data_IF_021235360898
#
_entry.id   IF_021235360898
#
_cell.length_a   1.000
_cell.length_b   1.000
_cell.length_c   1.000
_cell.angle_alpha   90.00
_cell.angle_beta   90.00
_cell.angle_gamma   90.00
#
_symmetry.space_group_name_H-M   'P 1'
#
loop_
_entity.id
_entity.type
_entity.pdbx_description
1 polymer ?
#
# COMPACT_ATOMS: atom_id res chain seq x y z
N UNK A 1 -8.64 6.35 28.52
CA UNK A 1 -8.54 6.16 27.26
C UNK A 1 -8.48 5.73 26.14
N UNK A 2 -6.97 6.00 25.65
CA UNK A 2 -6.38 5.40 24.63
C UNK A 2 -6.39 3.53 25.71
N UNK A 3 -5.60 3.55 26.60
CA UNK A 3 -5.45 1.86 27.15
C UNK A 3 -6.50 1.23 26.85
N UNK A 4 -7.63 1.72 26.54
CA UNK A 4 -9.27 0.67 26.58
C UNK A 4 -8.62 0.46 24.81
N UNK A 5 -9.04 1.49 24.32
CA UNK A 5 -8.46 1.09 22.61
C UNK A 5 -7.34 -0.12 22.44
N UNK A 6 -6.06 0.34 22.91
CA UNK A 6 -5.00 -0.55 23.00
C UNK A 6 -5.16 -1.92 23.45
N UNK A 7 -5.51 -2.22 24.18
CA UNK A 7 -6.26 -3.69 24.95
C UNK A 7 -7.52 -3.97 24.01
N UNK A 8 -8.57 -3.43 23.58
CA UNK A 8 -8.92 -4.24 22.20
C UNK A 8 -8.65 -4.36 21.23
N UNK A 9 -7.51 -3.58 20.60
CA UNK A 9 -6.87 -3.76 19.80
C UNK A 9 -6.15 -4.81 19.57
N UNK A 10 -5.38 -5.10 20.84
CA UNK A 10 -4.33 -6.35 21.19
C UNK A 10 -5.12 -7.81 21.22
N UNK A 11 -6.40 -7.70 22.26
CA UNK A 11 -7.45 -8.77 21.51
C UNK A 11 -7.99 -8.96 20.67
N UNK A 12 -8.29 -8.27 19.53
CA UNK A 12 -8.43 -8.41 18.49
C UNK A 12 -7.72 -9.12 17.22
N UNK A 13 -6.29 -8.58 17.72
CA UNK A 13 -4.92 -9.01 17.04
C UNK A 13 -4.59 -10.12 17.47
N UNK A 14 -4.61 -10.74 18.48
CA UNK A 14 -4.52 -12.04 19.14
C UNK A 14 -5.70 -13.01 18.64
N UNK A 15 -6.75 -12.70 18.77
CA UNK A 15 -7.88 -13.83 18.08
C UNK A 15 -8.07 -13.72 16.32
N UNK A 16 -7.60 -12.92 16.02
CA UNK A 16 -7.04 -13.47 14.37
C UNK A 16 -5.84 -14.16 14.36
N UNK A 17 -4.95 -13.65 14.99
CA UNK A 17 -3.74 -14.91 14.81
C UNK A 17 -4.14 -16.09 15.48
N UNK A 18 -5.12 -16.72 16.45
CA UNK A 18 -5.67 -17.61 17.34
C UNK A 18 -6.13 -18.73 15.98
N UNK A 19 -6.80 -18.01 14.71
CA UNK A 19 -7.39 -18.69 13.76
C UNK A 19 -6.53 -18.14 12.29
N UNK A 20 -5.26 -18.14 12.46
CA UNK A 20 -4.38 -19.00 11.40
C UNK A 20 -3.76 -16.89 10.78
N UNK A 21 -4.13 -16.01 11.44
CA UNK A 21 -3.79 -15.10 10.70
C UNK A 21 -2.42 -14.30 11.23
N UNK A 22 -1.32 -15.13 11.16
CA UNK A 22 -0.38 -14.74 11.86
C UNK A 22 0.21 -13.17 11.69
N UNK A 23 0.76 -13.07 13.03
CA UNK A 23 1.47 -11.66 13.13
C UNK A 23 1.89 -10.84 12.04
N UNK A 24 1.71 -9.42 12.30
CA UNK A 24 2.63 -8.78 10.76
C UNK A 24 4.10 -8.52 11.48
N UNK A 25 4.93 -9.25 10.87
CA UNK A 25 6.35 -8.52 11.23
C UNK A 25 7.01 -7.18 10.81
N UNK A 26 6.30 -6.31 9.62
CA UNK A 26 5.94 -5.07 9.59
C UNK A 26 5.56 -3.87 10.60
N UNK A 27 4.97 -4.79 11.54
CA UNK A 27 4.89 -3.80 12.88
C UNK A 27 3.66 -2.28 12.26
N UNK A 28 2.90 -3.15 11.72
CA UNK A 28 1.56 -2.36 11.31
C UNK A 28 0.30 -2.86 11.58
N UNK A 29 0.41 -3.45 12.76
CA UNK A 29 -1.14 -4.01 13.45
C UNK A 29 -1.43 -3.44 14.25
N UNK A 30 -2.58 -2.93 14.51
CA UNK A 30 -3.25 -2.33 15.35
C UNK A 30 -3.01 -2.61 17.13
N UNK A 31 -2.64 -3.71 17.52
CA UNK A 31 -2.10 -3.59 18.70
C UNK A 31 -0.63 -2.75 19.15
N UNK A 32 0.14 -2.55 17.66
CA UNK A 32 0.84 -1.59 17.85
C UNK A 32 0.49 -0.25 18.59
N UNK A 33 1.23 0.21 19.43
CA UNK A 33 0.87 1.74 20.21
C UNK A 33 1.18 3.01 18.86
N UNK A 34 1.69 2.62 18.27
CA UNK A 34 1.66 3.79 17.30
C UNK A 34 0.91 3.94 16.23
N UNK A 35 0.39 2.88 16.57
CA UNK A 35 -1.19 3.14 15.41
C UNK A 35 -2.74 3.06 15.61
N UNK A 36 -2.94 3.19 17.13
CA UNK A 36 -4.29 3.27 18.03
C UNK A 36 -3.90 4.70 18.61
N UNK A 37 -4.53 5.68 17.90
CA UNK A 37 -4.84 6.93 18.19
C UNK A 37 -5.92 7.34 17.85
N UNK A 38 -5.98 8.73 18.38
CA UNK A 38 -7.05 9.69 17.60
C UNK A 38 -6.88 10.61 16.55
N UNK A 39 -8.19 10.98 15.79
CA UNK A 39 -8.27 11.89 14.56
C UNK A 39 -7.63 12.64 14.65
N UNK A 40 -7.16 13.40 15.86
CA UNK A 40 -6.00 14.48 15.29
C UNK A 40 -4.50 14.55 15.72
N UNK A 41 -4.16 13.17 15.98
CA UNK A 41 -2.62 12.59 16.09
C UNK A 41 -2.96 11.84 14.98
N UNK A 42 -3.85 11.09 13.87
CA UNK A 42 -3.27 10.67 12.67
C UNK A 42 -3.30 11.89 11.51
N UNK A 43 -3.98 12.96 11.90
CA UNK A 43 -4.00 14.70 11.09
C UNK A 43 -2.33 14.63 10.93
N UNK A 44 -2.09 15.23 12.04
CA UNK A 44 -0.40 15.26 12.12
C UNK A 44 0.80 14.42 12.29
N UNK A 45 0.35 12.83 11.98
CA UNK A 45 1.22 11.94 11.28
C UNK A 45 1.27 11.88 9.92
N UNK A 46 0.30 12.72 8.93
CA UNK A 46 0.24 12.73 7.69
C UNK A 46 1.00 14.30 8.04
N UNK A 47 0.81 15.46 8.34
CA UNK A 47 1.42 16.25 8.33
C UNK A 47 3.08 15.99 7.94
N UNK A 48 3.13 15.26 9.20
CA UNK A 48 4.82 15.04 9.50
C UNK A 48 5.23 14.19 8.31
N UNK A 49 4.32 13.23 7.73
CA UNK A 49 4.98 12.42 6.79
C UNK A 49 5.20 12.99 5.73
N UNK A 50 4.43 13.81 5.20
CA UNK A 50 4.29 14.66 3.78
C UNK A 50 5.96 15.41 4.12
N UNK A 51 5.67 16.36 5.41
CA UNK A 51 6.67 17.28 5.33
C UNK A 51 8.47 16.98 5.49
N UNK A 52 8.17 15.98 6.35
CA UNK A 52 9.69 15.06 6.72
C UNK A 52 9.52 14.12 5.81
N UNK A 53 9.57 14.32 4.07
CA UNK A 53 10.00 13.00 3.42
C UNK A 53 11.39 12.74 3.59
N UNK A 54 10.93 11.70 4.22
CA UNK A 54 12.40 10.23 3.98
C UNK A 54 11.79 8.89 3.88
N UNK A 55 12.20 7.99 3.76
CA UNK A 55 12.10 7.02 3.11
C UNK A 55 11.07 5.95 4.06
N UNK A 56 11.39 6.41 5.28
CA UNK A 56 10.44 5.56 6.72
C UNK A 56 8.96 6.41 6.32
N UNK A 57 9.24 7.46 6.08
CA UNK A 57 8.00 8.28 6.21
C UNK A 57 7.00 8.12 4.84
N UNK A 58 7.78 7.94 3.78
CA UNK A 58 6.86 7.69 2.67
C UNK A 58 6.75 6.16 2.88
N UNK A 59 7.07 5.44 2.94
CA UNK A 59 6.66 3.42 3.41
C UNK A 59 5.59 4.01 4.61
N UNK A 60 5.45 4.64 5.34
CA UNK A 60 4.35 4.85 6.48
C UNK A 60 3.02 5.38 5.83
N UNK A 61 2.95 6.68 5.21
CA UNK A 61 2.48 7.06 4.18
C UNK A 61 1.92 6.21 3.10
N UNK A 62 2.62 5.61 2.38
CA UNK A 62 1.97 5.03 1.36
C UNK A 62 0.92 3.57 2.01
N UNK A 63 1.33 3.18 3.15
CA UNK A 63 0.81 2.32 3.69
C UNK A 63 -0.83 2.56 4.20
N UNK A 64 -0.75 3.87 5.09
CA UNK A 64 -1.88 4.29 5.29
C UNK A 64 -2.73 5.06 4.57
N UNK A 65 -2.11 5.73 3.17
CA UNK A 65 -2.72 5.67 2.06
C UNK A 65 -4.16 5.05 1.78
N UNK A 66 -3.49 3.81 1.79
CA UNK A 66 -4.66 2.39 1.10
C UNK A 66 -6.01 2.24 2.62
N UNK A 67 -6.06 3.00 3.35
CA UNK A 67 -7.00 3.21 4.10
C UNK A 67 -8.80 2.85 3.75
N UNK A 68 -9.01 1.82 4.47
CA UNK A 68 -10.62 1.57 4.26
C UNK A 68 -11.69 1.49 5.81
N UNK A 69 -12.86 2.29 5.59
CA UNK A 69 -13.78 1.89 6.90
C UNK A 69 -14.14 0.56 6.61
N UNK A 70 -13.97 0.12 8.27
CA UNK A 70 -14.26 -0.93 9.12
C UNK A 70 -15.57 -1.58 9.43
N UNK A 71 -15.19 -0.73 10.48
CA UNK A 71 -16.05 -0.76 11.73
C UNK A 71 -16.52 0.62 12.26
N UNK A 72 -17.10 0.98 12.92
CA UNK A 72 -16.87 1.93 13.97
C UNK A 72 -17.94 3.26 13.51
N UNK A 73 -17.30 4.73 13.49
CA UNK A 73 -17.82 5.51 13.41
C UNK A 73 -17.11 6.21 11.99
N UNK A 74 -18.19 6.29 10.58
CA UNK A 74 -18.10 6.45 9.34
C UNK A 74 -17.48 7.92 9.14
N UNK A 75 -17.46 8.98 9.89
CA UNK A 75 -16.96 9.73 9.86
C UNK A 75 -15.68 10.53 10.24
N UNK A 76 -15.40 9.98 11.27
CA UNK A 76 -13.93 9.68 10.80
C UNK A 76 -12.73 9.76 9.86
N UNK A 77 -13.63 8.55 9.46
CA UNK A 77 -12.60 8.57 7.79
C UNK A 77 -12.81 9.63 7.12
N UNK A 78 -13.79 9.90 7.10
CA UNK A 78 -14.13 11.03 5.58
C UNK A 78 -13.51 11.84 6.24
N UNK A 79 -13.77 12.69 7.78
CA UNK A 79 -12.86 13.87 8.08
C UNK A 79 -11.19 14.14 8.17
N UNK A 80 -10.67 12.57 8.06
CA UNK A 80 -9.46 12.34 7.73
C UNK A 80 -9.58 11.99 6.19
N UNK A 81 -10.07 11.87 4.94
CA UNK A 81 -10.21 12.16 4.14
C UNK A 81 -10.26 13.63 3.21
N UNK A 82 -10.77 14.40 4.05
CA UNK A 82 -11.05 15.62 3.62
C UNK A 82 -9.55 16.53 4.04
N UNK A 83 -9.17 16.48 5.35
CA UNK A 83 -7.84 17.03 5.52
C UNK A 83 -6.84 16.01 4.66
N UNK A 84 -6.81 14.86 4.00
CA UNK A 84 -6.00 14.59 3.12
C UNK A 84 -5.74 15.23 1.78
N UNK A 85 -7.01 15.37 1.86
CA UNK A 85 -7.52 15.83 0.00
C UNK A 85 -6.83 17.40 0.26
N UNK A 86 -6.86 17.88 1.00
CA UNK A 86 -6.56 19.76 1.64
C UNK A 86 -4.86 19.40 1.63
N UNK A 87 -4.32 18.56 2.19
CA UNK A 87 -2.80 18.28 2.55
C UNK A 87 -2.03 18.47 1.05
N UNK A 88 -2.83 17.33 0.27
CA UNK A 88 -2.05 16.71 -0.73
C UNK A 88 -2.20 17.46 -2.12
N UNK A 89 -3.31 18.99 -1.90
CA UNK A 89 -3.33 20.16 -3.02
C UNK A 89 -1.93 21.17 -2.42
N UNK A 90 -1.07 20.70 -1.45
CA UNK A 90 0.10 21.52 -1.17
C UNK A 90 1.40 20.62 -2.11
N UNK A 91 2.68 21.62 -2.06
CA UNK A 91 3.41 20.92 -2.86
C UNK A 91 4.12 19.99 -2.54
N UNK A 92 4.35 18.60 -3.40
CA UNK A 92 4.66 17.34 -2.74
C UNK A 92 5.62 17.27 -3.71
N UNK A 93 6.64 18.01 -4.50
CA UNK A 93 7.39 17.26 -5.56
C UNK A 93 8.78 16.35 -4.83
N UNK A 94 9.14 16.77 -3.72
CA UNK A 94 10.13 16.04 -2.78
C UNK A 94 9.23 14.93 -2.10
N UNK A 95 7.95 14.27 -1.42
CA UNK A 95 7.80 13.45 -1.18
C UNK A 95 7.39 12.33 -2.00
N UNK A 96 7.15 12.70 -3.55
CA UNK A 96 6.66 11.86 -4.70
C UNK A 96 7.97 11.48 -4.86
N UNK A 97 8.86 12.50 -5.11
CA UNK A 97 10.54 11.93 -5.56
C UNK A 97 10.91 11.02 -4.73
N UNK A 98 10.47 10.84 -3.98
CA UNK A 98 11.17 9.29 -3.12
C UNK A 98 9.91 8.60 -2.71
N UNK A 99 9.07 8.96 -3.10
CA UNK A 99 7.37 7.45 -3.59
C UNK A 99 8.39 7.21 -4.96
N UNK A 100 8.71 7.91 -5.93
CA UNK A 100 9.00 6.98 -6.91
C UNK A 100 10.26 6.52 -7.35
N UNK A 101 11.47 6.95 -6.56
CA UNK A 101 12.73 6.14 -6.02
C UNK A 101 12.19 5.00 -5.43
N UNK A 102 11.73 4.79 -4.37
CA UNK A 102 11.39 3.79 -3.69
C UNK A 102 10.92 2.20 -4.54
N UNK A 103 9.70 3.22 -5.70
CA UNK A 103 8.87 2.36 -6.71
C UNK A 103 10.27 1.83 -7.98
N UNK A 104 11.17 2.32 -7.90
CA UNK A 104 11.91 2.06 -9.04
C UNK A 104 13.31 1.16 -8.52
N UNK A 105 13.34 0.90 -6.71
CA UNK A 105 14.07 0.01 -6.19
C UNK A 105 14.42 -1.31 -6.38
N UNK A 106 13.18 -1.96 -7.26
CA UNK A 106 12.72 -2.96 -7.43
C UNK A 106 12.85 -3.34 -9.17
N UNK A 107 14.12 -3.97 -9.35
CA UNK A 107 15.03 -4.58 -10.68
C UNK A 107 14.04 -5.94 -10.95
N UNK A 108 13.38 -6.32 -12.19
CA UNK A 108 13.05 -7.73 -12.83
C UNK A 108 13.97 -8.15 -12.59
N UNK A 109 13.66 -9.72 -11.72
CA UNK A 109 14.66 -10.54 -11.51
C UNK A 109 14.81 -11.51 -13.04
N UNK A 110 15.53 -11.06 -13.78
CA UNK A 110 15.87 -11.26 -15.38
C UNK A 110 17.72 -11.42 -14.82
N UNK A 111 17.66 -12.45 -15.87
CA UNK A 111 19.24 -12.99 -16.36
C UNK A 111 20.12 -12.31 -17.37
N UNK A 112 21.12 -12.48 -17.81
CA UNK A 112 21.84 -12.04 -18.76
C UNK A 112 21.16 -12.02 -20.29
N UNK A 113 20.36 -13.39 -19.72
CA UNK A 113 19.29 -13.87 -21.62
C UNK A 113 18.11 -13.75 -21.19
N UNK A 114 17.41 -12.77 -20.38
CA UNK A 114 16.41 -12.54 -20.48
C UNK A 114 15.70 -13.20 -19.38
N UNK A 115 16.49 -14.27 -19.05
CA UNK A 115 15.24 -15.35 -18.66
C UNK A 115 14.61 -15.18 -16.84
N UNK A 116 13.69 -15.51 -16.65
CA UNK A 116 13.54 -15.34 -15.17
C UNK A 116 14.47 -15.93 -14.02
N UNK A 117 14.86 -14.46 -13.38
CA UNK A 117 15.90 -15.43 -12.31
C UNK A 117 15.30 -16.25 -10.95
N UNK A 118 15.20 -17.55 -10.31
CA UNK A 118 14.67 -18.11 -9.50
C UNK A 118 15.47 -17.73 -8.15
N UNK A 119 15.10 -18.54 -6.95
CA UNK A 119 15.83 -18.83 -6.08
C UNK A 119 15.13 -20.46 -5.49
N UNK A 120 15.87 -20.85 -4.96
CA UNK A 120 15.63 -22.27 -4.28
C UNK A 120 14.95 -21.88 -3.29
N UNK A 121 13.89 -23.14 -2.62
CA UNK A 121 13.21 -23.45 -1.72
C UNK A 121 13.11 -24.98 -1.83
N UNK A 122 13.93 -25.36 -1.00
CA UNK A 122 13.84 -27.18 -1.68
C UNK A 122 14.18 -27.34 -2.61
N UNK A 123 13.93 -28.39 -2.90
CA UNK A 123 14.16 -29.05 -4.31
C UNK A 123 13.33 -28.27 -5.74
N UNK A 124 12.85 -27.44 -5.19
CA UNK A 124 11.92 -26.24 -6.60
C UNK A 124 12.50 -24.95 -6.75
N UNK A 125 12.84 -24.38 -7.79
CA UNK A 125 13.24 -23.30 -8.33
C UNK A 125 12.08 -22.11 -8.57
N UNK A 126 12.29 -21.09 -7.58
CA UNK A 126 10.90 -20.37 -7.22
C UNK A 126 10.84 -19.14 -7.35
N UNK A 127 10.09 -17.92 -7.91
CA UNK A 127 10.10 -16.69 -8.15
C UNK A 127 8.82 -16.02 -7.32
N UNK A 128 9.11 -15.01 -6.56
CA UNK A 128 8.67 -14.18 -5.55
C UNK A 128 7.82 -12.86 -6.56
N UNK A 129 6.62 -13.61 -6.55
CA UNK A 129 5.40 -12.90 -7.27
C UNK A 129 5.11 -11.52 -6.86
N UNK A 130 5.12 -11.78 -5.19
CA UNK A 130 4.67 -10.59 -4.17
C UNK A 130 5.85 -9.24 -4.56
N UNK A 131 6.95 -9.78 -5.17
CA UNK A 131 7.92 -8.68 -5.28
C UNK A 131 8.03 -8.32 -6.73
N UNK A 132 7.46 -8.97 -7.57
CA UNK A 132 7.37 -8.68 -9.19
C UNK A 132 6.21 -7.96 -9.46
N UNK A 133 5.00 -8.18 -8.83
CA UNK A 133 4.23 -7.16 -8.67
C UNK A 133 4.16 -5.70 -7.55
N UNK A 134 5.12 -5.53 -7.10
CA UNK A 134 5.08 -4.26 -6.05
C UNK A 134 5.75 -3.18 -7.32
N UNK A 135 6.05 -2.99 -8.88
CA UNK A 135 6.29 -1.82 -9.06
C UNK A 135 5.66 -1.66 -9.70
N UNK A 136 4.45 -1.96 -9.99
CA UNK A 136 2.88 -1.95 -10.67
C UNK A 136 2.29 -1.32 -10.01
N UNK A 137 2.39 -1.69 -8.20
CA UNK A 137 1.33 -1.52 -6.96
C UNK A 137 1.67 -0.12 -6.98
N UNK A 138 2.90 -0.15 -6.96
CA UNK A 138 3.52 1.43 -6.48
C UNK A 138 3.97 2.09 -6.87
N UNK A 139 3.67 2.08 -8.44
CA UNK A 139 3.94 2.99 -9.54
C UNK A 139 2.27 3.77 -9.70
N UNK A 140 1.63 2.51 -9.84
CA UNK A 140 0.09 3.21 -9.81
C UNK A 140 -0.57 3.95 -8.29
N UNK A 141 0.19 3.47 -7.15
CA UNK A 141 0.15 4.41 -6.02
C UNK A 141 0.54 5.79 -6.09
N UNK A 142 2.03 5.67 -6.64
CA UNK A 142 2.21 7.25 -6.80
C UNK A 142 1.41 8.16 -7.88
N UNK A 143 1.09 7.46 -8.67
CA UNK A 143 0.01 8.38 -9.95
C UNK A 143 -1.07 8.63 -9.38
N UNK A 144 -1.98 7.68 -8.17
CA UNK A 144 -3.24 7.70 -7.46
C UNK A 144 -3.01 8.60 -6.58
N UNK A 145 -1.58 8.89 -6.01
CA UNK A 145 -1.62 9.89 -5.19
C UNK A 145 -1.27 11.30 -5.64
N UNK A 146 -0.19 11.73 -6.55
CA UNK A 146 -0.35 12.87 -7.00
C UNK A 146 -1.81 13.13 -7.93
N UNK A 147 -2.54 12.32 -8.03
CA UNK A 147 -4.32 12.80 -8.87
C UNK A 147 -5.29 12.87 -7.64
N UNK A 148 -5.31 12.53 -6.62
CA UNK A 148 -5.98 12.29 -5.63
C UNK A 148 -6.71 11.74 -5.44
N UNK A 149 -6.52 9.77 -6.11
CA UNK A 149 -7.10 9.31 -6.12
C UNK A 149 -7.39 8.36 -5.24
N UNK A 150 -8.43 8.15 -4.04
CA UNK A 150 -8.38 7.93 -2.99
C UNK A 150 -8.72 6.03 -2.79
N UNK A 151 -8.93 5.27 -4.17
CA UNK A 151 -9.78 4.04 -4.37
C UNK A 151 -8.30 3.36 -3.67
N UNK A 152 -8.41 2.25 -2.87
CA UNK A 152 -7.56 1.75 -2.55
C UNK A 152 -6.71 0.18 -3.18
N UNK A 153 -8.28 -0.12 -4.18
CA UNK A 153 -7.45 -1.08 -4.78
C UNK A 153 -6.89 -0.74 -6.39
N UNK A 154 -5.56 -1.61 -6.96
CA UNK A 154 -4.66 -1.10 -7.70
C UNK A 154 -5.60 -1.28 -9.11
N UNK A 155 -6.62 -1.74 -9.25
CA UNK A 155 -7.49 -2.23 -10.21
C UNK A 155 -8.28 -0.77 -10.65
N UNK A 156 -8.79 -0.38 -9.17
CA UNK A 156 -9.44 0.74 -9.47
C UNK A 156 -8.90 1.97 -9.70
N UNK A 157 -7.80 1.97 -8.68
CA UNK A 157 -6.66 3.28 -9.36
C UNK A 157 -6.86 3.30 -11.06
N UNK A 158 -6.18 2.35 -11.36
CA UNK A 158 -6.12 2.39 -12.94
C UNK A 158 -7.22 2.66 -13.66
N UNK A 159 -8.50 2.24 -13.57
CA UNK A 159 -9.28 2.84 -14.08
C UNK A 159 -9.91 4.03 -13.81
N UNK A 160 -9.29 4.72 -12.87
CA UNK A 160 -9.65 6.23 -12.22
C UNK A 160 -8.08 7.06 -13.03
N UNK A 161 -7.27 6.84 -13.18
CA UNK A 161 -6.24 7.53 -13.39
C UNK A 161 -6.22 7.92 -15.11
N UNK A 162 -6.58 6.02 -15.55
CA UNK A 162 -6.85 6.57 -17.40
C UNK A 162 -8.46 7.42 -17.68
N UNK A 163 -9.46 7.30 -16.50
CA UNK A 163 -10.28 8.55 -16.92
C UNK A 163 -9.95 10.09 -16.45
N UNK A 164 -8.50 10.22 -16.11
CA UNK A 164 -7.77 11.31 -15.72
C UNK A 164 -7.17 11.21 -16.75
N UNK A 165 -6.79 10.42 -17.85
CA UNK A 165 -5.82 10.66 -18.82
C UNK A 165 -4.44 10.38 -18.38
N UNK A 166 -4.35 10.45 -17.44
CA UNK A 166 -2.58 10.20 -17.17
C UNK A 166 -2.05 8.80 -17.89
N UNK A 167 -2.76 7.51 -17.92
CA UNK A 167 -2.57 6.43 -18.51
C UNK A 167 -3.29 6.81 -19.77
N UNK A 168 -2.67 6.03 -20.91
CA UNK A 168 -2.96 5.65 -22.19
C UNK A 168 -3.77 4.38 -21.98
N UNK A 169 -5.00 4.31 -23.14
CA UNK A 169 -5.78 3.08 -22.97
C UNK A 169 -5.26 1.88 -23.36
N UNK A 170 -3.74 1.84 -24.39
CA UNK A 170 -2.60 0.76 -23.79
C UNK A 170 -2.12 0.61 -22.77
N UNK A 171 -1.44 1.72 -22.13
CA UNK A 171 -0.61 1.59 -20.83
C UNK A 171 -1.99 0.74 -19.97
N UNK A 172 -2.91 1.69 -19.84
CA UNK A 172 -4.07 1.34 -18.54
C UNK A 172 -3.85 -0.45 -18.72
N UNK A 173 -4.21 -0.62 -20.50
CA UNK A 173 -4.47 -2.16 -20.52
C UNK A 173 -3.55 -3.44 -20.25
N UNK A 174 -2.29 -2.69 -20.25
CA UNK A 174 -1.40 -3.71 -20.46
C UNK A 174 -0.80 -3.74 -19.09
N UNK A 175 -1.02 -2.68 -18.21
CA UNK A 175 -0.76 -2.85 -16.45
C UNK A 175 -1.98 -3.13 -16.01
N UNK A 176 -3.29 -3.56 -16.15
CA UNK A 176 -4.23 -4.35 -15.23
C UNK A 176 -4.25 -5.92 -15.64
N UNK A 177 -3.60 -5.98 -16.92
CA UNK A 177 -3.67 -7.36 -17.71
C UNK A 177 -2.27 -8.11 -16.90
N UNK A 178 -1.16 -7.46 -16.58
CA UNK A 178 -0.02 -7.76 -16.38
C UNK A 178 -0.59 -8.23 -14.89
N UNK A 179 -1.24 -6.99 -14.01
CA UNK A 179 -1.39 -7.12 -12.21
C UNK A 179 -2.29 -8.07 -12.70
N UNK A 180 -3.34 -8.29 -12.79
CA UNK A 180 -4.38 -9.68 -12.91
C UNK A 180 -4.12 -10.83 -12.83
N UNK A 181 -3.14 -11.18 -14.12
CA UNK A 181 -2.33 -12.20 -14.41
C UNK A 181 -1.61 -13.02 -13.21
N UNK A 182 -0.74 -11.81 -12.63
CA UNK A 182 0.35 -12.25 -11.51
C UNK A 182 -0.53 -12.31 -10.43
N UNK A 183 -1.81 -11.67 -9.50
CA UNK A 183 -2.56 -11.92 -8.79
C UNK A 183 -3.39 -13.12 -8.87
N UNK A 184 -3.75 -13.63 -9.83
CA UNK A 184 -4.53 -14.97 -10.12
C UNK A 184 -3.41 -15.93 -10.23
N UNK A 185 -2.16 -16.04 -10.35
CA UNK A 185 -1.28 -17.13 -10.03
C UNK A 185 -0.91 -17.52 -8.79
N UNK A 186 -0.90 -15.71 -8.10
CA UNK A 186 -0.60 -15.69 -6.37
C UNK A 186 -1.58 -16.54 -6.03
N UNK A 187 -2.83 -16.07 -5.99
CA UNK A 187 -4.07 -16.85 -5.47
C UNK A 187 -3.95 -18.28 -5.39
N UNK A 188 -4.03 -18.86 -6.62
CA UNK A 188 -4.19 -20.09 -6.85
C UNK A 188 -2.91 -21.14 -6.06
N UNK A 189 -1.88 -20.52 -5.86
CA UNK A 189 -0.56 -20.87 -4.63
C UNK A 189 -0.97 -20.65 -3.53
N UNK A 190 -1.96 -19.90 -3.48
CA UNK A 190 -2.05 -19.98 -1.63
C UNK A 190 -3.08 -20.62 -1.62
N UNK A 191 -4.21 -20.77 -2.28
CA UNK A 191 -5.15 -21.64 -2.19
C UNK A 191 -4.78 -22.90 -1.97
N UNK A 192 -3.60 -23.89 -2.58
CA UNK A 192 -3.25 -25.05 -2.65
C UNK A 192 -2.23 -24.86 -1.33
#
# INVERSE_FOLDING_TARGET
MRDYFLRFATEVSDRLNDIGFSFCDGGFMAKNPKWTHSLSHWKRNYTEWLHESNPENVMRFAAFFDIRFLYGEPAILDELRDFLDTELQKPLDRFLHYMATNALQYEPPLTFFNNIRTFAVGDQQVVNLKKIMSPIVDAVRVFALKNRVFATNTGQRLAALRTLGVFTEKEYQELLQSYYYLMGMRLKKQAT
#
